data_IF_796295404316
#
_entry.id   IF_796295404316
#
_cell.length_a   1.000
_cell.length_b   1.000
_cell.length_c   1.000
_cell.angle_alpha   90.00
_cell.angle_beta   90.00
_cell.angle_gamma   90.00
#
_symmetry.space_group_name_H-M   'P 1'
#
loop_
_entity.id
_entity.type
_entity.pdbx_description
1 polymer ?
#
# COMPACT_ATOMS: atom_id res chain seq x y z
N UNK A 1 -17.26 -16.09 19.42
CA UNK A 1 -16.49 -15.24 18.95
C UNK A 1 -15.12 -15.74 18.57
N UNK A 2 -15.40 -15.12 17.04
CA UNK A 2 -14.52 -15.37 15.76
C UNK A 2 -12.98 -14.93 16.29
N UNK A 3 -12.02 -16.33 16.01
CA UNK A 3 -10.78 -16.03 16.48
C UNK A 3 -9.72 -15.33 14.79
N UNK A 4 -9.23 -14.03 15.25
CA UNK A 4 -9.11 -13.94 13.78
C UNK A 4 -7.52 -14.79 13.90
N UNK A 5 -7.33 -14.97 12.50
CA UNK A 5 -6.34 -16.24 12.15
C UNK A 5 -4.71 -15.51 11.66
N UNK A 6 -3.70 -15.47 12.65
CA UNK A 6 -2.99 -15.11 12.13
C UNK A 6 -1.69 -15.89 11.25
N UNK A 7 -1.41 -15.07 9.90
CA UNK A 7 -1.47 -16.39 8.95
C UNK A 7 -0.05 -15.90 8.48
N UNK A 8 0.93 -16.90 7.76
CA UNK A 8 2.17 -16.90 6.72
C UNK A 8 1.77 -18.00 5.59
N UNK A 9 2.12 -17.67 4.78
CA UNK A 9 2.45 -18.45 3.35
C UNK A 9 3.68 -18.31 2.75
N UNK A 10 3.81 -19.46 2.31
CA UNK A 10 4.85 -19.58 1.23
C UNK A 10 4.67 -18.96 -0.02
N UNK A 11 5.82 -18.36 -0.87
CA UNK A 11 5.25 -18.15 -2.30
C UNK A 11 4.98 -18.36 -3.28
N UNK A 12 5.28 -20.35 -3.17
CA UNK A 12 4.01 -21.24 -4.01
C UNK A 12 2.84 -21.46 -3.40
N UNK A 13 2.25 -20.94 -2.31
CA UNK A 13 0.81 -20.63 -1.77
C UNK A 13 0.40 -19.44 -2.80
N UNK A 14 1.32 -18.67 -3.19
CA UNK A 14 0.55 -17.39 -3.52
C UNK A 14 0.60 -17.43 -5.31
N UNK A 15 -0.51 -16.38 -6.01
CA UNK A 15 -0.45 -16.17 -6.75
C UNK A 15 0.08 -14.76 -7.25
N UNK A 16 0.76 -14.60 -8.74
CA UNK A 16 0.63 -13.50 -9.06
C UNK A 16 0.13 -12.65 -9.77
N UNK A 17 -0.08 -11.32 -9.25
CA UNK A 17 -0.74 -10.03 -9.72
C UNK A 17 -0.18 -9.02 -10.50
N UNK A 18 -0.90 -8.68 -11.11
CA UNK A 18 0.08 -7.64 -12.36
C UNK A 18 -0.75 -6.15 -12.00
N UNK A 19 -0.03 -5.14 -11.57
CA UNK A 19 -0.48 -3.48 -10.99
C UNK A 19 -0.83 -3.24 -12.02
N UNK A 20 -2.29 -2.33 -11.85
CA UNK A 20 -2.53 -1.78 -14.01
C UNK A 20 -2.04 -0.33 -13.08
N UNK A 21 -1.47 0.50 -14.53
CA UNK A 21 -0.73 1.92 -14.57
C UNK A 21 -1.40 2.84 -14.63
N UNK A 22 -2.30 3.44 -13.26
CA UNK A 22 -2.92 4.19 -13.11
C UNK A 22 -2.41 5.15 -12.41
N UNK A 23 -2.61 6.64 -12.41
CA UNK A 23 -2.14 7.90 -11.83
C UNK A 23 -3.18 7.43 -10.17
N UNK A 24 -1.76 7.58 -9.65
CA UNK A 24 -2.09 7.66 -7.89
C UNK A 24 -1.42 9.17 -7.21
N UNK A 25 -1.28 9.53 -6.17
CA UNK A 25 -0.67 10.57 -5.55
C UNK A 25 0.16 9.90 -4.33
N UNK A 26 0.82 11.00 -4.20
CA UNK A 26 1.97 10.62 -2.82
C UNK A 26 2.31 12.38 -2.32
N UNK A 27 2.77 12.09 -1.07
CA UNK A 27 3.42 13.31 -0.16
C UNK A 27 4.61 12.68 0.61
N UNK A 28 5.14 13.80 0.72
CA UNK A 28 6.51 13.80 1.29
C UNK A 28 6.48 13.44 3.31
N UNK A 29 6.69 12.77 3.78
CA UNK A 29 6.80 12.77 5.39
C UNK A 29 6.79 14.30 5.66
N UNK A 30 8.42 14.52 5.12
CA UNK A 30 8.89 15.93 5.84
C UNK A 30 7.87 16.91 5.63
N UNK A 31 6.52 16.86 4.59
CA UNK A 31 5.47 18.21 4.46
C UNK A 31 4.08 17.77 5.15
N UNK A 32 4.42 16.42 6.03
CA UNK A 32 3.19 16.42 7.45
C UNK A 32 3.88 16.47 8.58
N UNK A 33 4.87 15.76 9.10
CA UNK A 33 5.77 16.33 10.29
C UNK A 33 7.35 16.76 9.77
N UNK A 34 7.34 17.78 11.13
CA UNK A 34 9.45 17.35 11.42
C UNK A 34 10.26 16.47 11.32
N UNK A 35 11.28 16.19 10.90
CA UNK A 35 11.73 15.19 10.81
C UNK A 35 12.32 14.49 12.62
N UNK A 36 11.86 13.62 12.70
CA UNK A 36 11.80 12.54 13.56
C UNK A 36 10.20 12.43 14.47
N UNK A 37 9.23 13.28 13.81
CA UNK A 37 8.53 13.19 14.49
C UNK A 37 7.33 12.14 13.69
N UNK A 38 6.52 11.53 14.79
CA UNK A 38 5.81 10.04 14.47
C UNK A 38 4.64 10.71 13.28
N UNK A 39 4.32 9.97 12.36
CA UNK A 39 3.42 9.92 11.72
C UNK A 39 2.24 8.66 11.33
N UNK A 40 1.49 9.10 12.22
CA UNK A 40 0.06 8.32 12.19
C UNK A 40 -0.56 8.22 10.92
N UNK A 41 -0.77 6.77 9.89
CA UNK A 41 -1.02 6.51 9.11
C UNK A 41 -2.43 5.91 9.24
N UNK A 42 -3.72 6.16 9.27
CA UNK A 42 -4.93 5.34 9.20
C UNK A 42 -5.00 4.16 8.10
N UNK A 43 -4.48 3.04 7.95
CA UNK A 43 -4.73 2.03 6.76
C UNK A 43 -5.97 1.60 6.61
N UNK A 44 -6.07 1.12 5.12
CA UNK A 44 -7.60 0.34 5.49
C UNK A 44 -8.10 -0.81 6.36
N UNK A 45 -6.35 -1.10 6.39
CA UNK A 45 -6.11 -2.44 7.14
C UNK A 45 -5.82 -2.31 8.89
N UNK A 46 -5.48 -1.22 8.70
CA UNK A 46 -5.04 -0.87 10.89
C UNK A 46 -3.97 -0.01 10.59
N UNK A 47 -4.01 0.84 11.50
CA UNK A 47 -3.06 1.83 12.05
C UNK A 47 -0.90 1.67 11.46
N UNK A 48 -0.43 2.31 11.05
CA UNK A 48 0.69 2.37 11.32
C UNK A 48 1.51 3.47 11.73
N UNK A 49 2.63 3.66 12.18
CA UNK A 49 3.32 4.92 12.46
C UNK A 49 5.08 4.45 11.84
N UNK A 50 4.84 5.88 11.50
CA UNK A 50 6.40 5.85 10.66
C UNK A 50 7.11 7.24 11.21
N UNK A 51 8.00 7.45 11.26
CA UNK A 51 8.99 8.45 11.68
C UNK A 51 8.98 9.48 10.52
N UNK A 52 8.80 10.97 10.40
CA UNK A 52 8.99 11.92 9.18
C UNK A 52 10.30 12.05 8.74
N UNK A 53 11.02 11.66 7.58
CA UNK A 53 11.98 11.80 7.35
C UNK A 53 12.11 12.01 5.86
N UNK A 54 13.59 11.86 5.41
CA UNK A 54 13.89 12.03 3.76
C UNK A 54 13.92 10.50 3.15
N UNK A 55 13.45 9.60 3.84
CA UNK A 55 13.70 8.61 3.26
C UNK A 55 12.00 7.74 3.40
N UNK A 56 11.20 8.60 4.03
CA UNK A 56 9.79 8.65 4.08
C UNK A 56 8.69 9.08 3.21
N UNK A 57 8.02 8.15 2.48
CA UNK A 57 6.87 9.07 1.57
C UNK A 57 6.05 8.67 1.75
N UNK A 58 4.96 9.23 1.87
CA UNK A 58 3.22 8.19 1.71
C UNK A 58 2.53 8.37 0.73
N UNK A 59 2.04 7.08 0.05
CA UNK A 59 1.17 6.98 -1.20
C UNK A 59 -0.26 6.93 -0.64
N UNK A 60 -1.07 7.79 -1.77
CA UNK A 60 -2.70 7.62 -1.66
C UNK A 60 -3.11 7.72 -2.81
N UNK A 61 -3.56 6.36 -2.89
CA UNK A 61 -4.11 5.42 -4.17
C UNK A 61 -5.52 5.53 -4.20
N UNK A 62 -6.29 4.50 -4.37
CA UNK A 62 -7.63 4.67 -4.89
C UNK A 62 -8.18 4.26 -3.60
N UNK A 63 -9.85 4.77 -3.55
CA UNK A 63 -10.56 4.45 -2.31
C UNK A 63 -10.20 4.58 -0.90
N UNK A 64 -9.49 6.00 -0.95
CA UNK A 64 -9.16 5.92 0.39
C UNK A 64 -7.52 5.23 0.74
N UNK A 65 -7.34 4.60 0.28
CA UNK A 65 -6.06 3.81 0.49
C UNK A 65 -4.83 4.62 0.71
N UNK A 66 -4.40 4.53 1.79
CA UNK A 66 -3.51 5.14 2.26
C UNK A 66 -2.48 4.14 2.86
N UNK A 67 -0.83 4.65 2.38
CA UNK A 67 0.31 3.79 2.92
C UNK A 67 1.31 4.32 2.67
N UNK A 68 2.70 3.89 4.40
CA UNK A 68 4.22 4.27 3.99
C UNK A 68 4.74 3.52 2.72
N UNK A 69 5.70 4.14 2.17
CA UNK A 69 6.47 3.79 1.20
C UNK A 69 7.85 4.48 1.92
N UNK A 70 9.27 3.45 1.30
CA UNK A 70 10.10 4.16 1.82
C UNK A 70 10.87 4.84 0.65
N UNK A 71 11.58 5.91 0.69
CA UNK A 71 11.85 6.98 -0.40
C UNK A 71 12.59 5.95 -1.52
N UNK A 72 13.21 5.18 -1.66
CA UNK A 72 14.01 4.41 -2.42
C UNK A 72 13.19 3.70 -3.45
N UNK A 73 12.25 2.90 -2.80
CA UNK A 73 11.46 2.09 -3.23
C UNK A 73 10.45 3.36 -4.47
N UNK A 74 9.86 4.02 -3.57
CA UNK A 74 9.24 4.95 -4.59
C UNK A 74 9.65 5.20 -5.57
N UNK A 75 10.97 5.38 -5.85
CA UNK A 75 12.05 6.19 -7.02
C UNK A 75 12.08 4.70 -7.87
N UNK A 76 12.53 3.71 -7.30
CA UNK A 76 12.34 2.64 -8.00
C UNK A 76 11.42 2.33 -9.08
N UNK A 77 10.10 2.55 -8.73
CA UNK A 77 8.90 1.91 -8.96
C UNK A 77 7.72 2.76 -9.56
N UNK A 78 8.04 4.36 -9.60
CA UNK A 78 6.71 5.29 -9.53
C UNK A 78 7.78 6.82 -10.40
N UNK A 79 7.12 7.38 -11.26
CA UNK A 79 7.47 8.71 -11.67
C UNK A 79 6.48 10.07 -11.34
N UNK A 80 7.31 10.81 -10.71
CA UNK A 80 6.68 12.36 -10.88
C UNK A 80 6.06 12.91 -11.46
N UNK A 81 4.04 12.93 -11.94
CA UNK A 81 3.90 13.59 -13.02
C UNK A 81 3.68 14.83 -12.52
N UNK A 82 2.77 16.18 -13.93
CA UNK A 82 2.28 17.10 -13.36
C UNK A 82 0.90 16.72 -12.40
N UNK A 83 0.11 16.20 -13.66
CA UNK A 83 -0.96 16.05 -13.35
C UNK A 83 -1.48 15.65 -11.75
N UNK A 84 -2.64 16.17 -11.57
CA UNK A 84 -2.94 15.93 -10.27
C UNK A 84 -4.69 15.72 -9.99
N UNK A 85 -5.22 15.01 -9.19
CA UNK A 85 -6.82 15.10 -9.18
C UNK A 85 -6.80 14.80 -7.68
N UNK A 86 -6.34 16.09 -7.13
CA UNK A 86 -6.51 16.27 -5.44
C UNK A 86 -7.86 16.57 -5.08
N UNK A 87 -9.20 16.74 -5.84
CA UNK A 87 -10.71 16.11 -5.46
C UNK A 87 -10.92 14.71 -5.25
N UNK A 88 -9.78 13.55 -5.73
CA UNK A 88 -10.38 12.38 -5.24
C UNK A 88 -9.40 11.82 -3.57
N UNK A 89 -8.22 12.56 -3.49
CA UNK A 89 -7.55 12.63 -1.88
C UNK A 89 -8.06 13.51 -1.10
N UNK A 90 -8.59 14.58 -1.41
CA UNK A 90 -9.02 15.70 -0.42
C UNK A 90 -9.43 14.92 0.63
N UNK A 91 -10.47 13.83 0.67
CA UNK A 91 -10.41 13.62 1.88
C UNK A 91 -9.77 12.78 3.17
N UNK A 92 -9.18 12.09 2.57
CA UNK A 92 -7.83 11.06 3.18
C UNK A 92 -7.31 11.89 3.17
N UNK A 93 -6.60 13.21 2.84
CA UNK A 93 -5.60 14.67 3.25
C UNK A 93 -6.31 14.82 4.58
N UNK A 94 -7.45 15.44 4.13
CA UNK A 94 -7.81 16.33 5.37
C UNK A 94 -7.87 15.17 7.00
N UNK A 95 -7.89 14.22 6.52
CA UNK A 95 -8.35 13.28 7.86
C UNK A 95 -6.65 13.04 8.80
N UNK A 96 -5.91 13.34 7.68
CA UNK A 96 -4.13 12.77 8.21
C UNK A 96 -3.48 14.52 8.21
N UNK A 97 -4.35 15.38 8.21
CA UNK A 97 -3.78 16.99 8.19
C UNK A 97 -2.51 17.16 7.11
N UNK A 98 -2.73 16.61 5.83
CA UNK A 98 -2.07 16.26 5.16
C UNK A 98 -2.27 18.13 4.29
N UNK A 99 -1.67 19.02 3.48
CA UNK A 99 -1.53 19.92 3.03
C UNK A 99 -1.87 19.63 1.24
N UNK A 100 -2.95 20.24 0.38
CA UNK A 100 -3.22 19.34 -0.57
C UNK A 100 -2.35 19.96 -1.48
N UNK A 101 -2.12 21.24 -1.13
CA UNK A 101 -0.50 22.02 -2.22
C UNK A 101 0.53 20.94 -1.90
N UNK A 102 0.84 20.49 -1.25
CA UNK A 102 2.21 19.37 -1.71
C UNK A 102 1.87 18.26 -1.54
N UNK A 103 0.47 17.72 -2.01
CA UNK A 103 0.56 16.53 -2.35
C UNK A 103 0.86 16.00 -4.22
N UNK A 104 1.44 15.28 -4.45
CA UNK A 104 2.12 15.08 -5.73
C UNK A 104 1.57 13.82 -6.55
N UNK A 105 1.31 14.24 -8.04
CA UNK A 105 0.75 13.19 -8.77
C UNK A 105 2.12 12.39 -8.82
N UNK A 106 1.70 10.80 -9.44
CA UNK A 106 2.79 10.01 -9.97
C UNK A 106 1.98 8.74 -10.24
N UNK A 107 2.79 8.33 -11.51
CA UNK A 107 2.25 7.16 -11.84
C UNK A 107 3.54 5.85 -12.67
N UNK A 108 3.33 4.79 -11.93
CA UNK A 108 4.35 3.28 -12.79
C UNK A 108 4.99 3.46 -13.63
N UNK A 109 6.53 3.52 -13.74
CA UNK A 109 7.19 3.48 -14.58
C UNK A 109 7.60 2.44 -15.34
N UNK A 110 6.89 1.00 -15.11
CA UNK A 110 7.31 0.03 -15.57
C UNK A 110 6.44 -1.09 -14.93
N UNK A 111 6.23 -2.21 -15.45
CA UNK A 111 5.29 -3.10 -14.79
C UNK A 111 5.69 -3.55 -13.11
N UNK A 112 4.90 -3.86 -12.63
CA UNK A 112 4.57 -4.21 -11.39
C UNK A 112 3.95 -5.17 -10.83
N UNK A 113 4.37 -6.09 -9.89
CA UNK A 113 3.79 -7.50 -9.47
C UNK A 113 3.96 -7.65 -8.05
N UNK A 114 2.66 -8.36 -7.51
CA UNK A 114 2.72 -8.60 -6.37
C UNK A 114 2.10 -10.37 -6.10
N UNK A 115 2.46 -10.85 -5.42
CA UNK A 115 2.13 -11.85 -4.75
C UNK A 115 1.07 -12.20 -3.95
N UNK A 116 0.27 -12.63 -4.26
CA UNK A 116 -1.38 -12.36 -3.13
C UNK A 116 -1.94 -14.40 -3.60
N UNK A 117 -2.67 -14.07 -1.95
CA UNK A 117 -4.08 -14.84 -2.26
C UNK A 117 -5.29 -14.04 -1.36
N UNK A 118 -6.38 -13.99 -1.99
CA UNK A 118 -7.53 -14.05 -1.28
C UNK A 118 -7.72 -14.85 -0.25
N UNK A 119 -7.86 -14.04 0.90
CA UNK A 119 -8.40 -15.10 2.24
C UNK A 119 -10.41 -15.30 2.30
N UNK A 120 -10.32 -16.62 2.62
CA UNK A 120 -11.77 -17.18 3.17
C UNK A 120 -12.36 -16.05 4.15
N UNK A 121 -11.82 -15.89 5.39
CA UNK A 121 -11.89 -15.79 6.61
C UNK A 121 -11.39 -14.12 6.72
N UNK A 122 -11.43 -14.31 8.09
CA UNK A 122 -10.97 -12.63 9.15
C UNK A 122 -9.35 -13.37 9.91
N UNK A 123 -8.55 -12.13 9.03
CA UNK A 123 -7.00 -13.01 9.03
C UNK A 123 -6.23 -11.48 9.76
N UNK A 124 -4.88 -11.54 10.16
CA UNK A 124 -4.26 -10.95 10.71
C UNK A 124 -2.36 -10.66 9.96
N UNK A 125 -1.96 -10.50 9.80
CA UNK A 125 -0.25 -10.44 9.29
C UNK A 125 0.14 -9.50 9.92
N UNK A 126 2.15 -9.72 10.62
CA UNK A 126 2.60 -8.93 10.79
C UNK A 126 3.73 -8.41 9.85
N UNK A 127 3.42 -7.19 9.45
CA UNK A 127 4.80 -6.37 8.59
C UNK A 127 5.78 -5.70 9.61
N UNK A 128 6.76 -5.84 9.15
CA UNK A 128 7.95 -5.77 9.50
C UNK A 128 8.65 -4.49 9.24
N UNK A 129 8.10 -3.90 8.15
CA UNK A 129 8.57 -2.77 7.76
C UNK A 129 8.20 -1.25 8.52
N UNK A 130 6.79 -1.79 9.11
CA UNK A 130 6.06 -0.46 10.20
C UNK A 130 6.26 -1.76 11.28
N UNK A 131 6.24 -2.41 11.46
CA UNK A 131 6.50 -2.79 12.95
C UNK A 131 5.09 -3.21 13.63
N UNK A 132 3.93 -3.53 12.92
CA UNK A 132 2.86 -3.63 13.00
C UNK A 132 2.30 -4.67 12.43
N UNK A 133 0.95 -4.60 13.28
CA UNK A 133 0.00 -5.85 13.10
C UNK A 133 -1.09 -5.42 12.22
N UNK A 134 -1.37 -6.39 10.39
CA UNK A 134 -2.73 -5.48 9.87
C UNK A 134 -3.63 -6.39 10.13
N UNK A 135 -4.69 -5.86 9.91
CA UNK A 135 -6.30 -6.78 10.11
C UNK A 135 -6.96 -6.43 8.63
N UNK A 136 -7.49 -8.51 8.09
CA UNK A 136 -8.05 -8.11 6.65
C UNK A 136 -9.40 -8.82 7.17
N UNK A 137 -10.75 -8.61 6.18
CA UNK A 137 -11.15 -9.58 6.61
C UNK A 137 -11.75 -10.35 5.44
N UNK A 138 -12.49 -11.29 5.64
CA UNK A 138 -12.62 -12.36 4.33
C UNK A 138 -13.14 -11.85 2.84
N UNK A 139 -12.53 -11.90 1.88
CA UNK A 139 -12.33 -11.17 0.74
C UNK A 139 -11.29 -10.34 0.45
N UNK A 140 -10.65 -9.64 1.72
CA UNK A 140 -9.49 -9.11 1.49
C UNK A 140 -8.23 -10.16 0.84
N UNK A 141 -7.38 -9.75 0.54
CA UNK A 141 -5.39 -10.51 0.00
C UNK A 141 -4.27 -10.17 0.65
N UNK A 142 -4.10 -11.67 1.61
CA UNK A 142 -2.35 -11.45 2.09
C UNK A 142 -1.53 -11.77 0.37
N UNK A 143 -0.42 -10.38 0.76
CA UNK A 143 0.09 -9.97 -0.07
C UNK A 143 1.64 -9.77 0.28
N UNK A 144 1.99 -9.70 -0.59
CA UNK A 144 3.82 -10.15 -0.45
C UNK A 144 4.71 -9.12 -1.72
N UNK A 145 5.15 -8.48 -1.26
CA UNK A 145 5.78 -7.54 -2.44
C UNK A 145 6.64 -8.42 -3.43
N UNK A 146 6.55 -8.40 -4.75
CA UNK A 146 7.29 -8.84 -5.63
C UNK A 146 8.99 -9.15 -5.30
N UNK A 147 9.59 -7.80 -5.22
CA UNK A 147 10.59 -7.74 -4.56
C UNK A 147 11.49 -8.08 -3.40
N UNK A 148 10.47 -8.32 -2.64
CA UNK A 148 10.89 -8.49 -0.96
C UNK A 148 10.04 -9.23 -0.72
N UNK A 149 10.07 -10.67 -0.71
CA UNK A 149 9.48 -11.67 0.02
C UNK A 149 9.13 -11.48 1.56
N UNK A 150 9.75 -10.70 2.50
CA UNK A 150 9.63 -10.85 3.60
C UNK A 150 8.56 -9.82 3.92
N UNK A 151 8.66 -8.73 2.73
CA UNK A 151 7.57 -7.20 3.00
C UNK A 151 5.98 -8.37 2.89
N UNK A 152 5.24 -8.39 3.95
CA UNK A 152 3.89 -8.63 4.30
C UNK A 152 2.84 -7.95 4.54
N UNK A 153 1.46 -7.84 3.82
CA UNK A 153 0.61 -7.09 3.88
C UNK A 153 -0.51 -7.71 3.40
N UNK A 154 -1.85 -6.41 3.44
CA UNK A 154 -2.79 -6.45 2.90
C UNK A 154 -3.60 -5.46 1.94
N UNK A 155 -4.07 -6.35 1.36
CA UNK A 155 -4.59 -5.58 0.00
C UNK A 155 -5.93 -5.67 0.34
N UNK A 156 -6.86 -4.87 0.41
CA UNK A 156 -8.41 -4.99 0.37
C UNK A 156 -8.41 -5.17 -1.21
N UNK A 157 -9.88 -5.81 -0.80
CA UNK A 157 -10.67 -7.05 -2.03
C UNK A 157 -10.65 -5.66 -2.94
N UNK A 158 -11.72 -4.90 -2.85
CA UNK A 158 -12.32 -3.67 -3.88
C UNK A 158 -11.04 -3.33 -4.64
N UNK A 159 -9.46 -2.72 -3.49
CA UNK A 159 -8.80 -2.17 -4.15
C UNK A 159 -8.01 -3.10 -5.06
N UNK A 160 -8.10 -4.73 -4.60
CA UNK A 160 -7.59 -5.71 -5.55
C UNK A 160 -7.68 -5.54 -6.96
N UNK A 161 -9.24 -5.64 -6.74
CA UNK A 161 -9.62 -5.73 -8.29
C UNK A 161 -10.12 -4.49 -9.26
N UNK A 162 -9.52 -3.05 -8.58
CA UNK A 162 -9.32 -2.00 -8.98
C UNK A 162 -7.80 -1.66 -9.78
N UNK A 163 -7.05 -2.21 -8.91
CA UNK A 163 -5.88 -2.04 -8.97
C UNK A 163 -4.49 -3.20 -9.94
N UNK A 164 -5.22 -4.39 -9.52
CA UNK A 164 -4.38 -5.29 -10.12
C UNK A 164 -4.89 -5.93 -11.23
N UNK A 165 -4.18 -6.77 -11.95
CA UNK A 165 -5.03 -8.19 -12.40
C UNK A 165 -4.05 -9.58 -12.56
N UNK A 166 -4.84 -10.55 -12.34
CA UNK A 166 -4.29 -11.78 -12.03
C UNK A 166 -3.24 -11.93 -13.20
N UNK A 167 -1.96 -12.60 -12.86
CA UNK A 167 -1.17 -13.47 -14.23
C UNK A 167 -1.35 -14.28 -14.19
N UNK A 168 -2.33 -15.04 -15.53
CA UNK A 168 -2.23 -16.02 -16.26
C UNK A 168 -1.13 -17.11 -16.69
N UNK A 169 -0.61 -17.87 -15.70
CA UNK A 169 0.35 -18.79 -16.07
C UNK A 169 0.01 -19.58 -17.32
N UNK A 170 0.39 -19.53 -18.50
CA UNK A 170 -0.15 -20.44 -19.42
C UNK A 170 1.45 -21.76 -19.03
N UNK A 171 0.76 -22.71 -18.41
CA UNK A 171 1.56 -23.68 -18.15
C UNK A 171 1.42 -24.57 -20.46
N UNK A 172 2.99 -24.69 -20.31
CA UNK A 172 3.55 -25.47 -21.71
C UNK A 172 3.89 -26.96 -21.11
#
# INVERSE_FOLDING_TARGET
MDEILKVTYSLAELQIYKKRKKNLHFVKSLNVKEAGEPVVIHTLEGDVTVPAGEEQYIMIGAHEDIYPIPRNLFESKYEVITERKLAEVEEVARRHGIDLEKVEGCRLMRDSYVYARRMEKDFSVYTKHCDSELFGNAGDYYAVTYEDPENVYIIQGDIMEETYEKVETTEE
#
